data_IF_061257388717
#
_entry.id   IF_061257388717
#
_cell.length_a   1.000
_cell.length_b   1.000
_cell.length_c   1.000
_cell.angle_alpha   90.00
_cell.angle_beta   90.00
_cell.angle_gamma   90.00
#
_symmetry.space_group_name_H-M   'P 1'
#
loop_
_entity.id
_entity.type
_entity.pdbx_description
1 polymer ?
#
# COMPACT_ATOMS: atom_id res chain seq x y z
N UNK A 1 10.00 -15.16 22.62
CA UNK A 1 8.49 -15.75 22.82
C UNK A 1 7.38 -15.32 23.21
N UNK A 2 7.29 -14.24 24.20
CA UNK A 2 5.96 -13.82 24.61
C UNK A 2 5.57 -12.96 23.75
N UNK A 3 6.12 -12.41 22.46
CA UNK A 3 5.09 -11.46 21.56
C UNK A 3 4.27 -12.49 20.72
N UNK A 4 4.23 -13.26 20.59
CA UNK A 4 3.68 -14.56 19.56
C UNK A 4 2.31 -14.58 20.05
N UNK A 5 2.22 -14.32 21.54
CA UNK A 5 0.77 -15.09 21.52
C UNK A 5 -0.11 -13.77 22.45
N UNK A 6 0.42 -12.73 22.15
CA UNK A 6 -0.34 -11.80 22.39
C UNK A 6 -1.30 -10.74 21.26
N UNK A 7 -2.41 -10.14 21.04
CA UNK A 7 -2.77 -9.39 19.64
C UNK A 7 -1.50 -8.23 19.34
N UNK A 8 -1.13 -8.50 18.28
CA UNK A 8 0.07 -7.73 17.64
C UNK A 8 -0.56 -6.49 17.66
N UNK A 9 -0.07 -5.14 18.65
CA UNK A 9 -0.03 -3.90 18.65
C UNK A 9 -0.05 -3.30 17.07
N UNK A 10 0.86 -3.79 16.20
CA UNK A 10 1.42 -3.43 14.92
C UNK A 10 1.23 -4.58 13.65
N UNK A 11 0.96 -3.93 13.07
CA UNK A 11 0.88 -5.21 11.45
C UNK A 11 2.25 -6.34 11.73
N UNK A 12 2.23 -7.30 11.66
CA UNK A 12 3.43 -7.84 11.92
C UNK A 12 3.25 -8.32 10.04
N UNK A 13 4.63 -7.95 9.59
CA UNK A 13 4.97 -8.36 8.08
C UNK A 13 4.63 -9.93 7.46
N UNK A 14 4.08 -10.15 6.42
CA UNK A 14 4.02 -11.81 6.67
C UNK A 14 5.04 -12.74 6.39
N UNK A 15 6.16 -11.87 5.97
CA UNK A 15 7.32 -12.87 5.76
C UNK A 15 8.14 -13.82 6.97
N UNK A 16 7.98 -12.75 8.51
CA UNK A 16 8.06 -13.24 9.69
C UNK A 16 6.84 -14.47 10.02
N UNK A 17 5.84 -14.60 10.11
CA UNK A 17 4.85 -15.70 9.57
C UNK A 17 5.31 -16.83 9.02
N UNK A 18 6.14 -16.73 7.62
CA UNK A 18 5.99 -18.00 7.18
C UNK A 18 7.82 -17.98 7.69
N UNK A 19 8.24 -17.56 8.38
CA UNK A 19 10.18 -18.06 8.72
C UNK A 19 9.18 -18.83 10.14
N UNK A 20 8.27 -18.40 11.15
CA UNK A 20 7.54 -18.83 12.22
C UNK A 20 6.98 -20.45 11.73
N UNK A 21 6.11 -20.35 11.14
CA UNK A 21 5.96 -21.92 10.43
C UNK A 21 7.12 -22.28 9.56
N UNK A 22 7.92 -22.16 8.62
CA UNK A 22 8.94 -22.83 8.38
C UNK A 22 9.56 -23.39 9.60
N UNK A 23 9.75 -22.57 10.71
CA UNK A 23 10.74 -22.95 12.22
C UNK A 23 9.86 -24.56 12.75
N UNK A 24 8.66 -24.00 12.74
CA UNK A 24 7.57 -25.25 13.45
C UNK A 24 7.34 -26.26 12.95
N UNK A 25 7.08 -26.24 11.68
CA UNK A 25 6.39 -27.25 10.87
C UNK A 25 7.35 -27.63 9.93
N UNK A 26 8.89 -27.48 9.74
CA UNK A 26 9.41 -27.43 8.46
C UNK A 26 9.35 -26.72 6.96
N UNK A 27 7.49 -27.10 6.70
CA UNK A 27 7.30 -26.62 5.63
C UNK A 27 5.59 -26.33 5.99
N UNK A 28 5.14 -25.21 5.05
CA UNK A 28 4.46 -24.68 4.79
C UNK A 28 3.17 -25.71 4.60
N UNK A 29 3.03 -26.96 3.86
CA UNK A 29 2.18 -27.93 3.81
C UNK A 29 1.88 -28.47 5.15
N UNK A 30 3.26 -29.27 6.20
CA UNK A 30 2.71 -29.95 7.47
C UNK A 30 1.75 -28.88 8.12
N UNK A 31 1.98 -27.61 7.84
CA UNK A 31 1.28 -26.20 8.72
C UNK A 31 -0.15 -26.71 8.47
N UNK A 32 -0.19 -26.20 7.12
CA UNK A 32 -1.49 -26.50 6.53
C UNK A 32 -2.40 -27.59 6.77
N UNK A 33 -2.05 -28.83 6.68
CA UNK A 33 -2.33 -30.12 7.16
C UNK A 33 -2.70 -29.92 8.77
N UNK A 34 -2.15 -29.23 9.27
CA UNK A 34 -2.36 -29.38 11.11
C UNK A 34 -3.43 -28.48 11.28
N UNK A 35 -3.12 -27.36 10.54
CA UNK A 35 -4.14 -26.24 10.50
C UNK A 35 -5.38 -26.81 10.39
N UNK A 36 -5.53 -27.05 9.36
CA UNK A 36 -7.47 -27.87 9.10
C UNK A 36 -7.75 -28.84 9.70
N UNK A 37 -6.77 -29.83 10.16
CA UNK A 37 -7.63 -31.12 11.55
C UNK A 37 -7.67 -30.10 12.82
N UNK A 38 -6.93 -29.36 13.25
CA UNK A 38 -7.14 -28.40 14.23
C UNK A 38 -8.74 -27.64 14.22
N UNK A 39 -9.10 -26.59 12.89
CA UNK A 39 -9.91 -26.37 12.46
C UNK A 39 -11.40 -27.55 12.66
N UNK A 40 -10.83 -28.63 12.16
CA UNK A 40 -12.22 -29.65 12.26
C UNK A 40 -12.16 -30.04 13.94
N UNK A 41 -11.55 -30.31 14.51
CA UNK A 41 -11.19 -30.52 15.78
C UNK A 41 -11.69 -29.59 16.39
N UNK A 42 -11.99 -28.16 16.02
CA UNK A 42 -12.96 -27.52 17.04
C UNK A 42 -14.43 -27.40 16.36
N UNK A 43 -14.64 -27.30 14.94
CA UNK A 43 -16.19 -27.62 14.35
C UNK A 43 -16.78 -28.85 14.97
N UNK A 44 -16.28 -30.05 15.07
CA UNK A 44 -16.36 -31.34 16.28
C UNK A 44 -16.45 -30.91 17.22
N UNK A 45 -16.14 -30.70 18.22
CA UNK A 45 -16.40 -29.90 19.30
C UNK A 45 -17.32 -29.09 20.21
N UNK A 46 -17.38 -27.90 19.03
CA UNK A 46 -18.90 -27.11 18.62
C UNK A 46 -20.09 -28.04 18.62
N UNK A 47 -19.63 -29.16 17.96
CA UNK A 47 -21.10 -29.85 17.51
C UNK A 47 -21.50 -31.17 18.93
N UNK A 48 -20.41 -31.41 19.23
CA UNK A 48 -20.49 -33.15 20.10
C UNK A 48 -20.56 -31.94 21.85
N UNK A 49 -21.13 -30.86 21.78
CA UNK A 49 -21.98 -30.04 23.03
C UNK A 49 -23.00 -30.07 23.06
N UNK A 50 -23.55 -31.34 24.02
CA UNK A 50 -24.92 -31.40 24.12
C UNK A 50 -25.04 -30.80 24.68
N UNK A 51 -26.62 -30.35 23.87
CA UNK A 51 -27.77 -29.16 24.58
C UNK A 51 -28.33 -29.44 25.61
N UNK A 52 -27.71 -29.35 27.04
CA UNK A 52 -28.48 -29.71 28.21
C UNK A 52 -29.96 -28.98 28.50
N UNK A 53 -30.89 -29.63 28.33
CA UNK A 53 -32.14 -28.70 28.83
C UNK A 53 -31.79 -28.26 30.17
N UNK A 54 -32.67 -27.17 30.84
CA UNK A 54 -32.34 -26.92 31.66
C UNK A 54 -33.48 -27.19 33.33
N UNK A 55 -32.81 -27.40 33.85
CA UNK A 55 -34.10 -28.07 35.50
C UNK A 55 -32.93 -27.38 36.74
N UNK A 56 -33.92 -27.40 37.36
CA UNK A 56 -33.58 -26.35 38.29
C UNK A 56 -32.41 -26.53 39.55
N UNK A 57 -32.07 -26.10 40.14
CA UNK A 57 -31.27 -25.46 41.59
C UNK A 57 -29.99 -26.39 41.33
N UNK A 58 -28.93 -25.96 41.78
CA UNK A 58 -28.09 -24.82 42.72
C UNK A 58 -27.25 -24.38 42.30
N UNK A 59 -26.97 -22.72 43.11
CA UNK A 59 -25.64 -21.87 42.97
C UNK A 59 -24.02 -22.24 43.67
N UNK A 60 -23.16 -21.76 42.93
CA UNK A 60 -22.62 -21.19 43.44
C UNK A 60 -21.31 -19.86 42.15
N UNK A 61 -21.81 -18.83 42.87
CA UNK A 61 -21.77 -17.65 42.48
C UNK A 61 -20.41 -17.37 41.39
N UNK A 62 -20.24 -16.82 40.38
CA UNK A 62 -21.42 -15.74 39.63
C UNK A 62 -20.82 -16.08 37.83
N UNK A 63 -21.46 -17.25 37.68
CA UNK A 63 -21.18 -17.27 36.08
C UNK A 63 -22.49 -17.04 35.38
N UNK A 64 -22.53 -16.30 34.16
CA UNK A 64 -23.12 -15.46 33.15
C UNK A 64 -24.47 -16.44 33.10
N UNK A 65 -25.74 -16.25 33.14
CA UNK A 65 -26.97 -16.92 32.78
C UNK A 65 -27.62 -15.61 32.10
N UNK A 66 -28.73 -15.56 31.74
CA UNK A 66 -29.52 -14.70 30.68
C UNK A 66 -29.70 -13.48 30.77
N UNK A 67 -28.41 -12.18 30.45
CA UNK A 67 -29.18 -11.08 30.75
C UNK A 67 -30.75 -10.79 30.04
N UNK A 68 -32.11 -10.94 31.04
CA UNK A 68 -33.21 -10.12 31.59
C UNK A 68 -33.20 -8.93 30.55
N UNK A 69 -33.14 -8.93 29.69
CA UNK A 69 -33.46 -7.57 28.76
C UNK A 69 -34.69 -7.34 28.31
N UNK A 70 -35.12 -7.91 29.62
CA UNK A 70 -37.00 -6.79 29.73
C UNK A 70 -35.95 -5.54 29.99
N UNK A 71 -36.50 -4.53 29.40
CA UNK A 71 -36.61 -3.59 29.25
C UNK A 71 -37.28 -2.74 30.98
N UNK A 72 -36.12 -2.01 31.55
CA UNK A 72 -36.20 -1.48 32.71
C UNK A 72 -36.18 -0.06 32.36
N UNK A 73 -36.33 0.72 31.45
CA UNK A 73 -36.22 2.15 31.74
C UNK A 73 -37.99 2.39 32.25
N UNK A 74 -37.45 3.26 33.38
CA UNK A 74 -38.55 3.94 33.64
C UNK A 74 -39.46 5.08 32.95
N UNK A 75 -38.07 5.18 31.80
CA UNK A 75 -38.29 7.23 31.22
C UNK A 75 -38.86 6.39 29.47
N UNK A 76 -38.18 5.63 28.76
CA UNK A 76 -38.44 5.64 27.29
C UNK A 76 -39.71 4.59 27.11
N UNK A 77 -40.94 5.14 27.39
CA UNK A 77 -42.30 4.33 26.78
C UNK A 77 -43.15 4.85 25.70
N UNK A 78 -43.86 4.45 25.02
CA UNK A 78 -44.99 4.28 24.00
C UNK A 78 -44.37 5.96 22.91
N UNK A 79 -44.87 6.65 22.95
CA UNK A 79 -44.77 8.15 22.03
C UNK A 79 -43.16 8.48 21.71
N UNK A 80 -42.62 8.46 22.84
CA UNK A 80 -41.36 9.00 22.63
C UNK A 80 -40.21 8.38 22.00
N UNK A 81 -40.27 6.66 22.20
CA UNK A 81 -39.68 5.79 21.54
C UNK A 81 -39.92 6.07 20.47
N UNK A 82 -41.15 5.86 19.54
CA UNK A 82 -41.59 6.05 18.45
C UNK A 82 -41.07 7.36 17.68
N UNK A 83 -41.10 8.47 18.00
CA UNK A 83 -40.09 9.89 17.90
C UNK A 83 -39.11 10.04 17.79
N UNK A 84 -38.47 9.20 19.19
CA UNK A 84 -36.70 8.79 18.63
C UNK A 84 -36.92 7.73 17.20
N UNK A 85 -37.42 6.88 17.23
CA UNK A 85 -37.14 5.80 15.99
C UNK A 85 -37.62 6.67 14.67
N UNK A 86 -38.40 7.83 14.55
CA UNK A 86 -38.75 8.58 13.60
C UNK A 86 -37.33 9.84 13.18
N UNK A 87 -37.05 10.29 14.48
CA UNK A 87 -36.39 10.83 14.20
C UNK A 87 -34.53 10.25 13.46
N UNK A 88 -34.51 9.02 13.89
CA UNK A 88 -33.07 8.22 13.74
C UNK A 88 -33.43 7.88 11.93
N UNK A 89 -34.42 7.53 12.12
CA UNK A 89 -34.64 7.12 10.28
C UNK A 89 -34.41 8.44 9.57
N UNK A 90 -35.19 9.57 9.78
CA UNK A 90 -34.57 10.91 8.81
C UNK A 90 -33.09 11.26 9.33
N UNK A 91 -31.99 10.25 10.06
CA UNK A 91 -30.70 10.55 9.86
C UNK A 91 -30.60 12.13 10.82
N UNK A 92 -31.17 12.48 11.65
CA UNK A 92 -30.93 13.24 12.63
C UNK A 92 -29.50 12.46 13.65
N UNK A 93 -28.68 13.74 13.90
CA UNK A 93 -27.44 12.97 14.15
C UNK A 93 -27.53 12.43 15.59
N UNK A 94 -26.61 11.37 16.39
CA UNK A 94 -26.77 10.89 17.81
C UNK A 94 -26.62 12.01 18.93
N UNK A 95 -25.82 12.58 18.33
CA UNK A 95 -25.09 13.62 19.76
C UNK A 95 -26.35 14.90 19.50
N UNK A 96 -27.25 15.56 18.98
CA UNK A 96 -28.34 16.21 19.23
C UNK A 96 -29.22 15.70 19.89
N UNK A 97 -29.47 14.19 19.58
CA UNK A 97 -31.19 13.30 19.78
C UNK A 97 -30.54 13.30 21.35
N UNK A 98 -29.37 13.13 21.98
CA UNK A 98 -29.04 12.95 23.55
C UNK A 98 -29.40 13.91 23.84
N UNK A 99 -29.11 15.47 23.31
CA UNK A 99 -29.22 16.74 23.95
C UNK A 99 -30.13 17.24 23.70
N UNK A 100 -31.12 16.90 23.21
CA UNK A 100 -32.86 17.44 22.69
C UNK A 100 -33.43 16.51 23.69
N UNK A 101 -33.26 15.00 24.07
CA UNK A 101 -34.61 14.29 24.49
C UNK A 101 -33.50 13.50 25.87
N UNK A 102 -32.65 14.62 26.18
CA UNK A 102 -31.62 13.86 27.68
C UNK A 102 -31.41 12.71 27.72
N UNK A 103 -31.00 12.03 26.49
CA UNK A 103 -30.69 10.65 26.71
C UNK A 103 -29.45 10.19 26.53
N UNK A 104 -28.99 9.45 26.96
CA UNK A 104 -27.33 8.43 26.66
C UNK A 104 -27.59 8.28 25.24
N UNK A 105 -26.25 7.99 25.14
CA UNK A 105 -25.85 7.76 23.72
C UNK A 105 -25.71 6.13 23.39
N UNK A 106 -25.45 5.92 24.79
CA UNK A 106 -25.58 4.25 24.56
C UNK A 106 -27.14 3.55 24.76
N UNK A 107 -27.92 4.18 25.34
CA UNK A 107 -29.60 4.31 25.00
C UNK A 107 -29.92 4.23 23.49
N UNK A 108 -29.51 5.14 23.33
CA UNK A 108 -29.96 5.44 21.31
C UNK A 108 -29.04 4.33 20.54
N UNK A 109 -28.04 3.87 21.22
CA UNK A 109 -27.10 2.50 20.15
C UNK A 109 -27.88 1.34 20.57
N UNK A 110 -28.02 1.32 21.81
CA UNK A 110 -29.27 -0.02 22.16
C UNK A 110 -30.16 0.13 21.55
N UNK A 111 -31.17 0.90 21.64
CA UNK A 111 -32.88 0.78 20.92
C UNK A 111 -32.31 0.52 19.31
N UNK A 112 -31.23 1.25 18.58
CA UNK A 112 -30.74 0.88 16.80
C UNK A 112 -30.52 -0.29 16.77
N UNK A 113 -29.50 -1.13 17.65
CA UNK A 113 -29.60 -2.96 17.81
C UNK A 113 -31.30 -3.45 17.98
N UNK A 114 -32.03 -3.29 18.68
CA UNK A 114 -32.64 -3.39 18.98
C UNK A 114 -33.96 -3.25 17.57
N UNK A 115 -34.03 -2.79 16.66
CA UNK A 115 -34.71 -1.76 16.16
C UNK A 115 -33.94 -2.18 14.36
N UNK A 116 -33.52 -3.58 13.53
CA UNK A 116 -32.40 -3.41 12.67
C UNK A 116 -32.49 -2.42 11.71
N UNK A 117 -34.08 -2.19 11.08
CA UNK A 117 -34.51 -1.73 9.87
C UNK A 117 -34.27 0.48 9.89
N UNK A 118 -34.85 0.28 11.74
CA UNK A 118 -34.20 1.89 11.67
C UNK A 118 -32.75 2.26 11.22
N UNK A 119 -32.00 1.15 11.85
CA UNK A 119 -30.71 1.55 12.20
C UNK A 119 -29.73 1.64 10.24
N UNK A 120 -30.45 0.83 9.71
CA UNK A 120 -30.34 1.02 8.37
C UNK A 120 -30.31 2.07 7.06
N UNK A 121 -32.01 2.84 7.87
CA UNK A 121 -32.06 3.75 7.43
C UNK A 121 -30.94 5.08 8.15
N UNK A 122 -31.26 4.53 9.34
CA UNK A 122 -29.81 5.48 9.79
C UNK A 122 -28.69 5.70 9.74
N UNK A 123 -28.40 4.92 8.88
CA UNK A 123 -27.09 4.51 8.09
C UNK A 123 -26.98 5.23 7.53
N UNK A 124 -27.97 4.81 6.29
CA UNK A 124 -27.76 5.57 5.13
C UNK A 124 -28.37 6.96 4.62
N UNK A 125 -29.11 7.61 5.80
CA UNK A 125 -29.11 8.69 6.23
C UNK A 125 -28.33 9.79 6.40
N UNK A 126 -26.91 9.00 7.38
CA UNK A 126 -25.93 9.72 7.80
C UNK A 126 -24.98 9.45 6.37
N UNK A 127 -24.87 8.39 5.78
CA UNK A 127 -23.84 8.29 4.68
C UNK A 127 -24.03 9.30 3.72
N UNK A 128 -25.76 9.75 3.21
CA UNK A 128 -25.98 10.57 2.17
C UNK A 128 -25.63 11.95 2.42
N UNK A 129 -25.60 12.42 3.95
CA UNK A 129 -25.48 12.98 4.71
C UNK A 129 -23.98 13.97 4.31
N UNK A 130 -23.27 12.75 4.93
CA UNK A 130 -21.70 12.97 4.34
C UNK A 130 -21.20 12.55 2.75
N UNK A 131 -22.08 12.32 2.55
CA UNK A 131 -21.66 12.73 0.92
C UNK A 131 -21.89 13.98 0.37
N UNK A 132 -23.09 14.39 0.48
CA UNK A 132 -23.73 15.53 0.52
C UNK A 132 -22.72 17.08 0.93
N UNK A 133 -22.49 17.18 1.99
CA UNK A 133 -21.06 17.96 3.11
C UNK A 133 -19.64 17.72 1.96
N UNK A 134 -19.26 16.50 1.69
CA UNK A 134 -18.36 16.43 0.69
C UNK A 134 -18.19 17.13 -0.42
N UNK A 135 -19.39 16.86 -1.22
CA UNK A 135 -19.57 17.42 -2.30
C UNK A 135 -19.80 18.84 -2.17
N UNK A 136 -20.14 19.26 -1.51
CA UNK A 136 -20.54 20.79 -1.11
C UNK A 136 -19.51 21.11 -0.82
N UNK A 137 -18.66 20.71 0.46
CA UNK A 137 -17.14 21.29 0.14
C UNK A 137 -16.40 21.26 -0.91
N UNK A 138 -16.77 20.15 -1.48
CA UNK A 138 -15.50 20.26 -2.96
C UNK A 138 -16.32 21.05 -3.98
N UNK A 139 -17.04 21.04 -3.99
CA UNK A 139 -17.85 22.83 -4.55
C UNK A 139 -17.82 23.62 -4.25
N UNK A 140 -17.94 24.14 -3.33
CA UNK A 140 -17.13 25.91 -3.00
C UNK A 140 -15.98 25.72 -2.93
N UNK A 141 -14.99 24.83 -2.85
CA UNK A 141 -13.50 24.97 -3.37
C UNK A 141 -13.40 25.44 -4.72
N UNK A 142 -14.15 24.28 -5.82
CA UNK A 142 -14.24 24.78 -7.15
C UNK A 142 -14.24 26.56 -7.29
N UNK A 143 -15.66 26.76 -6.67
CA UNK A 143 -16.23 28.01 -6.77
C UNK A 143 -15.06 28.94 -6.00
N UNK A 144 -14.09 29.01 -5.06
CA UNK A 144 -13.38 29.84 -4.76
C UNK A 144 -12.10 29.90 -5.89
N UNK A 145 -11.83 28.91 -6.59
CA UNK A 145 -10.74 28.75 -7.47
C UNK A 145 -10.93 27.86 -8.53
N UNK A 146 -11.69 28.66 -9.39
CA UNK A 146 -12.28 28.50 -11.03
C UNK A 146 -11.06 28.37 -12.23
N UNK A 147 -10.35 29.05 -11.60
CA UNK A 147 -8.94 28.60 -12.70
C UNK A 147 -7.93 27.08 -12.43
N UNK A 148 -8.20 26.87 -11.44
CA UNK A 148 -7.57 25.68 -10.79
C UNK A 148 -7.93 24.51 -11.42
N UNK A 149 -6.96 24.02 -11.68
CA UNK A 149 -7.47 22.25 -12.63
C UNK A 149 -7.48 21.68 -11.67
N UNK A 150 -8.34 20.39 -12.03
CA UNK A 150 -8.56 19.26 -10.84
C UNK A 150 -7.07 18.84 -10.00
N UNK A 151 -6.14 19.15 -10.42
CA UNK A 151 -5.09 18.15 -10.07
C UNK A 151 -4.50 19.00 -8.75
N UNK A 152 -4.75 20.54 -9.11
CA UNK A 152 -4.41 21.32 -8.33
C UNK A 152 -5.09 21.51 -7.38
N UNK A 153 -6.35 21.48 -7.20
CA UNK A 153 -7.62 21.64 -6.22
C UNK A 153 -6.95 20.11 -5.86
N UNK A 154 -7.11 19.12 -5.96
CA UNK A 154 -6.64 17.85 -5.29
C UNK A 154 -5.57 18.14 -4.09
N UNK A 155 -4.77 18.88 -4.47
CA UNK A 155 -3.53 18.88 -3.38
C UNK A 155 -3.88 19.68 -2.48
N UNK A 156 -4.95 21.03 -2.88
CA UNK A 156 -5.14 21.53 -1.79
C UNK A 156 -5.92 20.92 -0.57
N UNK A 157 -6.94 20.27 -0.77
CA UNK A 157 -7.28 18.90 -0.04
C UNK A 157 -7.73 17.66 -0.08
N UNK A 158 -6.70 16.75 -0.49
CA UNK A 158 -6.35 15.72 -0.62
C UNK A 158 -7.55 14.55 0.40
N UNK A 159 -8.08 15.21 1.64
CA UNK A 159 -8.30 14.01 2.66
C UNK A 159 -9.95 13.76 1.64
N UNK A 160 -10.78 15.01 1.22
CA UNK A 160 -12.34 15.23 0.79
C UNK A 160 -12.47 14.44 -1.04
N UNK A 161 -10.85 14.57 -1.33
CA UNK A 161 -10.60 13.99 -2.84
C UNK A 161 -10.49 12.59 -2.75
N UNK A 162 -9.87 11.82 -1.68
CA UNK A 162 -9.63 10.66 -1.51
C UNK A 162 -11.20 10.45 -1.08
N UNK A 163 -11.55 10.70 0.04
CA UNK A 163 -12.88 10.41 0.28
C UNK A 163 -14.31 9.97 -0.86
N UNK A 164 -14.59 11.28 -1.61
CA UNK A 164 -15.65 11.58 -3.20
C UNK A 164 -14.96 10.35 -3.79
N UNK A 165 -13.76 9.89 -4.38
CA UNK A 165 -13.13 8.68 -4.74
C UNK A 165 -14.24 7.39 -4.22
N UNK A 166 -13.88 7.18 -2.95
CA UNK A 166 -14.26 5.87 -2.74
C UNK A 166 -15.47 5.82 -2.23
N UNK A 167 -16.53 7.10 -2.08
CA UNK A 167 -17.78 6.72 -1.67
C UNK A 167 -19.03 7.10 -3.14
N UNK A 168 -18.44 8.13 -4.22
CA UNK A 168 -18.76 8.48 -5.15
C UNK A 168 -17.84 8.65 -6.20
N UNK A 169 -17.55 7.79 -6.76
CA UNK A 169 -16.66 8.09 -7.74
C UNK A 169 -17.10 8.46 -9.21
N UNK A 170 -18.19 8.36 -9.54
CA UNK A 170 -18.97 8.73 -10.53
C UNK A 170 -19.56 10.17 -10.60
N UNK A 171 -20.04 10.73 -9.58
CA UNK A 171 -20.11 12.02 -9.49
C UNK A 171 -19.12 13.29 -9.43
N UNK A 172 -17.55 12.61 -8.75
CA UNK A 172 -16.47 13.13 -8.52
C UNK A 172 -15.79 13.39 -10.57
N UNK A 173 -15.86 12.42 -11.22
CA UNK A 173 -15.05 12.07 -12.58
C UNK A 173 -16.20 13.37 -13.33
N UNK A 174 -17.38 12.76 -13.21
CA UNK A 174 -18.32 13.68 -14.38
C UNK A 174 -18.20 15.51 -13.99
N UNK A 175 -17.65 16.07 -12.67
CA UNK A 175 -17.54 17.14 -12.24
C UNK A 175 -15.98 17.67 -12.53
N UNK A 176 -15.50 16.66 -12.24
CA UNK A 176 -14.09 17.11 -13.28
C UNK A 176 -13.96 17.55 -14.65
N UNK A 177 -14.74 17.16 -15.60
CA UNK A 177 -15.12 17.64 -16.88
C UNK A 177 -15.25 18.60 -17.24
N UNK A 178 -16.31 19.81 -15.75
CA UNK A 178 -16.35 20.74 -15.87
C UNK A 178 -15.07 21.71 -15.87
N UNK A 179 -14.37 21.05 -14.78
CA UNK A 179 -13.09 22.30 -14.56
C UNK A 179 -11.86 22.89 -15.88
N UNK A 180 -11.83 23.87 -15.76
CA UNK A 180 -10.49 24.23 -17.09
C UNK A 180 -9.40 23.67 -16.89
N UNK A 181 -9.53 22.87 -18.18
CA UNK A 181 -8.24 22.20 -18.21
C UNK A 181 -6.80 22.75 -18.26
N UNK A 182 -5.63 22.85 -17.88
CA UNK A 182 -4.46 23.53 -17.78
C UNK A 182 -4.50 23.71 -18.72
N UNK A 183 -3.96 25.07 -19.79
CA UNK A 183 -3.01 25.11 -20.76
C UNK A 183 -2.00 24.20 -21.54
N UNK A 184 -2.42 22.93 -22.38
CA UNK A 184 -1.63 22.06 -22.20
C UNK A 184 0.13 23.10 -22.68
N UNK A 185 1.12 23.03 -21.64
CA UNK A 185 2.25 23.85 -21.98
C UNK A 185 3.15 22.67 -22.56
N UNK A 186 3.30 23.66 -23.74
CA UNK A 186 4.38 23.23 -24.97
C UNK A 186 5.45 23.10 -24.49
N UNK A 187 5.81 21.54 -24.15
CA UNK A 187 6.69 20.73 -23.74
C UNK A 187 7.65 21.27 -24.78
N UNK A 188 8.65 21.68 -24.84
CA UNK A 188 10.02 22.53 -25.56
C UNK A 188 10.65 20.98 -25.60
N UNK A 189 11.13 20.90 -27.09
CA UNK A 189 11.50 19.50 -27.49
C UNK A 189 13.02 19.79 -26.90
N UNK A 190 13.26 18.55 -26.37
CA UNK A 190 14.66 18.17 -26.03
C UNK A 190 15.94 17.93 -26.63
N UNK A 191 16.83 18.64 -26.77
CA UNK A 191 18.21 18.87 -27.75
C UNK A 191 18.76 18.10 -27.30
N UNK A 192 18.24 16.84 -27.80
CA UNK A 192 19.24 15.31 -27.03
C UNK A 192 20.92 15.32 -27.59
N UNK A 193 21.05 16.07 -29.26
CA UNK A 193 22.42 16.29 -29.52
C UNK A 193 23.53 17.26 -28.23
N UNK A 194 23.16 18.45 -27.88
CA UNK A 194 23.50 19.04 -27.10
C UNK A 194 23.76 18.09 -25.50
N UNK A 195 22.86 17.51 -25.37
CA UNK A 195 22.27 16.46 -23.97
C UNK A 195 23.87 15.66 -23.97
N UNK A 196 23.83 14.92 -25.70
CA UNK A 196 24.70 13.97 -25.42
C UNK A 196 26.35 14.62 -25.56
N UNK A 197 26.64 16.06 -26.33
CA UNK A 197 27.74 16.02 -26.70
C UNK A 197 28.55 16.60 -25.04
N UNK A 198 27.30 17.61 -24.33
CA UNK A 198 27.36 17.35 -22.58
C UNK A 198 28.25 16.41 -21.95
N UNK A 199 27.49 15.21 -22.31
CA UNK A 199 27.34 14.16 -21.40
C UNK A 199 29.38 13.52 -21.91
N UNK A 200 29.25 13.55 -23.10
CA UNK A 200 30.49 12.97 -23.66
C UNK A 200 31.37 14.14 -23.32
N UNK A 201 31.93 15.65 -23.23
CA UNK A 201 32.64 15.94 -22.21
C UNK A 201 32.90 15.94 -20.95
N UNK A 202 31.71 15.55 -19.91
CA UNK A 202 31.91 15.51 -18.83
C UNK A 202 32.54 13.80 -18.93
N UNK A 203 32.21 12.44 -19.64
CA UNK A 203 32.95 11.38 -19.39
C UNK A 203 34.36 11.78 -20.16
N UNK A 204 34.58 12.49 -20.80
CA UNK A 204 36.63 12.57 -21.43
C UNK A 204 37.15 13.00 -20.41
N UNK A 205 36.33 14.26 -19.71
CA UNK A 205 37.57 14.99 -18.93
C UNK A 205 37.63 14.00 -17.66
N UNK A 206 36.50 13.63 -17.13
CA UNK A 206 36.62 12.13 -16.08
C UNK A 206 37.42 10.95 -16.31
N UNK A 207 37.81 10.54 -17.88
CA UNK A 207 38.86 9.65 -18.30
C UNK A 207 40.20 10.79 -18.19
N UNK A 208 40.23 11.49 -18.67
CA UNK A 208 41.41 11.97 -18.48
C UNK A 208 42.36 12.34 -17.12
N UNK A 209 41.55 12.99 -15.87
CA UNK A 209 41.94 12.92 -15.11
C UNK A 209 41.99 11.56 -14.68
N UNK A 210 41.38 10.18 -14.73
CA UNK A 210 41.62 8.99 -14.31
C UNK A 210 43.22 9.04 -14.76
N UNK A 211 43.67 8.73 -15.82
CA UNK A 211 44.77 8.58 -16.83
C UNK A 211 45.97 9.25 -16.52
N UNK A 212 45.43 10.06 -15.94
CA UNK A 212 46.44 11.26 -15.54
C UNK A 212 47.17 11.17 -14.18
N UNK A 213 46.26 10.34 -13.50
CA UNK A 213 46.70 9.83 -11.75
C UNK A 213 47.06 8.19 -12.18
N UNK A 214 47.22 7.56 -12.79
CA UNK A 214 47.56 6.55 -12.64
C UNK A 214 47.98 6.40 -14.52
N UNK A 215 48.44 4.79 -14.70
CA UNK A 215 48.98 4.61 -15.98
C UNK A 215 48.28 2.78 -16.13
N UNK A 216 47.05 2.79 -15.41
CA UNK A 216 46.51 1.84 -15.49
C UNK A 216 45.41 1.94 -16.57
N UNK A 217 44.39 0.78 -16.93
CA UNK A 217 43.38 0.87 -17.53
C UNK A 217 42.27 1.28 -17.05
N UNK A 218 41.25 2.26 -17.34
CA UNK A 218 40.40 2.78 -17.03
C UNK A 218 38.83 1.81 -16.40
N UNK A 219 38.56 1.85 -14.97
CA UNK A 219 37.91 0.63 -14.83
C UNK A 219 36.30 1.56 -14.92
N UNK A 220 35.11 0.55 -15.10
CA UNK A 220 33.83 1.37 -15.25
C UNK A 220 33.41 1.60 -14.19
N UNK A 221 33.62 1.43 -13.03
CA UNK A 221 33.47 1.56 -11.45
C UNK A 221 34.11 2.99 -11.16
N UNK A 222 35.19 3.49 -11.67
CA UNK A 222 35.88 4.64 -11.29
C UNK A 222 34.86 5.28 -11.80
N UNK A 223 35.10 5.48 -13.04
CA UNK A 223 34.40 6.38 -14.16
C UNK A 223 32.93 6.92 -13.77
N UNK A 224 32.42 5.36 -13.67
CA UNK A 224 30.31 5.90 -12.71
C UNK A 224 30.74 6.51 -11.70
N UNK A 225 31.94 6.14 -11.00
CA UNK A 225 31.89 6.93 -9.50
C UNK A 225 32.51 8.73 -9.88
N UNK A 226 32.99 9.39 -11.03
CA UNK A 226 33.66 10.23 -11.04
C UNK A 226 32.05 11.10 -12.06
N UNK A 227 31.26 10.09 -12.57
CA UNK A 227 30.55 10.90 -13.77
C UNK A 227 28.64 9.76 -12.62
N UNK A 228 28.31 10.18 -11.89
CA UNK A 228 27.52 9.31 -11.46
C UNK A 228 26.05 9.32 -12.00
N UNK A 229 25.82 10.09 -12.67
CA UNK A 229 24.93 10.81 -13.87
C UNK A 229 24.74 9.80 -15.22
N UNK A 230 25.53 8.65 -15.40
CA UNK A 230 25.99 7.93 -16.27
C UNK A 230 24.73 7.23 -16.38
N UNK A 231 24.61 6.46 -14.76
CA UNK A 231 23.62 5.37 -14.94
C UNK A 231 22.51 5.42 -15.06
N UNK A 232 21.32 6.80 -14.96
CA UNK A 232 20.33 7.67 -15.66
C UNK A 232 20.63 8.24 -16.43
N UNK A 233 21.55 8.41 -17.63
CA UNK A 233 21.78 8.82 -18.70
C UNK A 233 21.93 7.56 -19.51
N UNK A 234 22.49 6.74 -19.29
CA UNK A 234 22.39 5.41 -20.15
C UNK A 234 21.32 3.70 -19.91
N UNK A 235 20.25 4.30 -19.28
CA UNK A 235 18.90 3.23 -19.13
C UNK A 235 18.46 3.46 -20.17
N UNK A 236 18.37 4.59 -21.08
CA UNK A 236 17.83 4.41 -22.15
C UNK A 236 19.11 4.29 -23.01
N UNK A 237 18.71 2.99 -24.03
CA UNK A 237 19.97 2.30 -24.79
C UNK A 237 19.81 3.12 -26.63
N UNK A 238 18.30 4.12 -27.10
CA UNK A 238 18.56 4.88 -28.00
C UNK A 238 18.92 6.09 -27.61
N UNK A 239 19.48 6.32 -26.98
CA UNK A 239 19.92 7.70 -26.66
C UNK A 239 21.64 7.96 -26.35
N UNK A 240 22.10 9.54 -26.48
CA UNK A 240 23.50 9.68 -26.07
C UNK A 240 24.52 8.80 -27.40
N UNK A 241 24.31 8.35 -28.51
CA UNK A 241 25.11 7.77 -29.26
C UNK A 241 26.57 7.93 -29.46
N UNK A 242 27.12 9.08 -29.17
CA UNK A 242 28.40 10.07 -28.90
C UNK A 242 28.85 9.36 -27.81
N UNK A 243 28.00 9.66 -26.73
CA UNK A 243 29.01 9.21 -25.57
C UNK A 243 28.90 7.55 -25.55
N UNK A 244 28.10 6.99 -25.98
CA UNK A 244 28.43 5.14 -25.79
C UNK A 244 29.20 5.18 -26.79
N UNK A 245 29.58 5.69 -27.50
CA UNK A 245 30.71 5.19 -28.82
C UNK A 245 32.12 5.34 -28.14
N UNK A 246 32.07 6.63 -27.48
CA UNK A 246 33.16 6.57 -26.54
C UNK A 246 33.13 6.18 -25.76
N UNK A 247 32.56 5.37 -24.86
CA UNK A 247 32.75 4.51 -23.55
C UNK A 247 32.91 3.26 -24.47
N UNK A 248 32.68 2.61 -25.26
CA UNK A 248 33.00 1.35 -26.22
C UNK A 248 34.23 1.42 -26.42
N UNK A 249 34.82 2.66 -27.03
CA UNK A 249 36.36 2.59 -27.20
C UNK A 249 37.35 2.29 -26.13
N UNK A 250 36.76 3.14 -25.03
CA UNK A 250 37.67 3.25 -23.53
C UNK A 250 37.43 1.90 -22.79
N UNK A 251 36.22 1.52 -22.70
CA UNK A 251 36.30 0.14 -21.96
C UNK A 251 36.74 -1.14 -22.47
N UNK A 252 36.90 -1.10 -23.96
CA UNK A 252 37.34 -2.36 -24.56
C UNK A 252 38.95 -2.68 -24.81
N UNK A 253 39.29 -0.81 -24.81
CA UNK A 253 40.85 -1.09 -24.34
C UNK A 253 40.80 -1.53 -23.28
N UNK A 254 40.38 -0.93 -22.14
CA UNK A 254 41.09 -1.64 -20.59
C UNK A 254 40.57 -3.63 -20.94
N UNK A 255 39.90 -3.90 -21.73
CA UNK A 255 39.84 -5.56 -21.33
C UNK A 255 40.90 -6.27 -22.54
N UNK A 256 41.99 -5.56 -23.40
CA UNK A 256 42.17 -6.48 -24.35
C UNK A 256 43.93 -6.46 -23.76
N UNK A 257 44.24 -5.75 -22.38
CA UNK A 257 45.57 -5.81 -22.21
C UNK A 257 45.79 -7.07 -21.23
N UNK A 258 44.40 -7.64 -20.76
CA UNK A 258 44.95 -9.17 -20.02
C UNK A 258 45.37 -10.08 -20.72
N UNK A 259 45.37 -10.26 -22.26
CA UNK A 259 45.66 -11.55 -22.46
C UNK A 259 46.84 -11.77 -23.58
N UNK A 260 47.79 -11.73 -21.91
CA UNK A 260 49.64 -11.74 -22.74
C UNK A 260 50.36 -12.80 -21.93
N UNK A 261 49.91 -14.02 -21.04
CA UNK A 261 50.85 -14.68 -20.01
C UNK A 261 50.18 -15.71 -19.68
N UNK A 262 50.44 -16.37 -20.85
CA UNK A 262 50.16 -18.19 -20.29
C UNK A 262 51.11 -18.48 -21.10
N UNK A 263 52.53 -19.04 -20.84
CA UNK A 263 53.36 -20.32 -21.07
C UNK A 263 53.27 -20.94 -22.48
N UNK A 264 54.27 -20.88 -23.42
CA UNK A 264 55.10 -21.28 -24.66
C UNK A 264 55.66 -22.69 -23.82
N UNK A 265 55.14 -24.01 -23.11
CA UNK A 265 56.02 -24.93 -22.89
C UNK A 265 56.70 -25.22 -24.09
N UNK A 266 57.74 -25.30 -24.28
CA UNK A 266 58.36 -25.78 -25.76
C UNK A 266 59.15 -27.21 -25.28
N UNK A 267 59.06 -28.65 -25.69
CA UNK A 267 60.21 -29.20 -25.68
C UNK A 267 59.31 -30.43 -25.88
N UNK A 268 58.95 -30.89 -27.94
CA UNK A 268 58.95 -31.71 -28.32
C UNK A 268 59.89 -33.00 -28.58
N UNK A 269 59.67 -33.96 -28.62
CA UNK A 269 60.14 -35.26 -29.71
C UNK A 269 61.18 -36.18 -29.27
N UNK A 270 61.39 -37.32 -28.39
CA UNK A 270 62.16 -38.24 -28.88
C UNK A 270 62.15 -39.16 -29.91
N UNK A 271 62.53 -38.80 -30.86
CA UNK A 271 62.86 -40.12 -31.75
C UNK A 271 62.66 -41.57 -32.56
N UNK A 272 62.73 -41.51 -33.64
CA UNK A 272 62.01 -42.03 -34.51
C UNK A 272 62.69 -42.41 -36.39
N UNK A 273 63.94 -42.43 -36.18
CA UNK A 273 64.59 -42.24 -38.08
C UNK A 273 64.23 -44.17 -38.29
N UNK A 274 64.54 -44.19 -39.69
CA UNK A 274 63.40 -44.78 -40.48
C UNK A 274 64.67 -46.32 -40.97
N UNK A 275 64.24 -47.33 -41.28
CA UNK A 275 64.11 -47.96 -42.68
C UNK A 275 64.14 -49.41 -42.86
N UNK A 276 63.39 -50.04 -44.15
CA UNK A 276 63.22 -51.37 -44.22
C UNK A 276 62.47 -52.28 -43.90
#
# INVERSE_FOLDING_TARGET
MNQLIRPPRRSIHPLKHLLLIDWLFDDLRSFLKAYDAEVARLVQRVASTPSRKPDEQVSLSNAAAPTKNTPRPKRLKGRLKEVLLSKLGKGIPKQKLCEELEISISTINRLLRANPVTNALAIEARNSRELAEHKAQWQYLHNLHPELGVQALRNTIPSIYAWLYRNDKAWLMAKEQTFVKPAKVEKHPIDWEARDSRLLSMIRMAYEAITGLQHGPVTTTELYTRVPMLSSCLENRNRYPASRAFLSTVLHRSKSTVLHGHVLCGKNSGFGSPSR
#
